data_IF_016098898690
#
_entry.id   IF_016098898690
#
_cell.length_a   1.000
_cell.length_b   1.000
_cell.length_c   1.000
_cell.angle_alpha   90.00
_cell.angle_beta   90.00
_cell.angle_gamma   90.00
#
_symmetry.space_group_name_H-M   'P 1'
#
loop_
_entity.id
_entity.type
_entity.pdbx_description
1 polymer ?
#
# COMPACT_ATOMS: atom_id res chain seq x y z
N UNK A 1 -1.25 -9.24 6.06
CA UNK A 1 -2.89 -8.61 5.92
C UNK A 1 -3.56 -8.83 6.98
N UNK A 2 -4.32 -8.50 7.65
CA UNK A 2 -5.25 -9.30 8.66
C UNK A 2 -6.36 -9.98 7.90
N UNK A 3 -6.67 -11.29 8.04
CA UNK A 3 -8.29 -11.81 8.38
C UNK A 3 -9.54 -11.31 8.00
N UNK A 4 -9.56 -9.59 7.99
CA UNK A 4 -10.79 -8.96 7.60
C UNK A 4 -11.45 -9.57 6.30
N UNK A 5 -12.52 -9.70 6.64
CA UNK A 5 -13.69 -9.54 5.70
C UNK A 5 -14.07 -8.72 4.72
N UNK A 6 -14.07 -7.21 5.26
CA UNK A 6 -14.59 -6.12 4.29
C UNK A 6 -13.30 -5.37 3.87
N UNK A 7 -13.41 -4.58 3.26
CA UNK A 7 -12.35 -3.62 2.80
C UNK A 7 -13.17 -1.88 2.40
N UNK A 8 -13.20 -1.23 3.46
CA UNK A 8 -13.50 0.04 3.61
C UNK A 8 -13.23 0.77 2.48
N UNK A 9 -13.96 1.55 1.32
CA UNK A 9 -14.01 2.50 0.40
C UNK A 9 -15.08 3.80 0.49
N UNK A 10 -13.84 4.93 0.73
CA UNK A 10 -13.93 5.96 0.81
C UNK A 10 -14.29 6.96 -0.44
N UNK A 11 -14.88 8.48 -0.76
CA UNK A 11 -14.89 8.53 -1.33
C UNK A 11 -13.81 10.15 -0.95
N UNK A 12 -13.10 10.82 -1.89
CA UNK A 12 -12.10 11.87 -0.89
C UNK A 12 -12.68 13.12 -2.40
N UNK A 13 -13.16 12.99 -3.66
CA UNK A 13 -13.59 13.78 -4.44
C UNK A 13 -15.00 14.10 -4.29
N UNK A 14 -15.54 15.46 -5.04
CA UNK A 14 -16.69 15.39 -5.52
C UNK A 14 -17.04 14.90 -6.55
N UNK A 15 -17.14 14.04 -6.51
CA UNK A 15 -17.87 12.69 -7.80
C UNK A 15 -19.69 12.65 -7.36
N UNK A 16 -19.93 12.16 -8.69
CA UNK A 16 -21.61 12.04 -8.70
C UNK A 16 -21.70 10.62 -8.30
N UNK A 17 -22.92 10.59 -7.37
CA UNK A 17 -23.17 8.90 -7.06
C UNK A 17 -23.63 8.20 -8.00
N UNK A 18 -23.65 8.65 -9.72
CA UNK A 18 -23.54 7.17 -10.08
C UNK A 18 -22.12 6.93 -10.55
N UNK A 19 -21.03 7.34 -10.11
CA UNK A 19 -19.70 7.25 -10.47
C UNK A 19 -19.53 6.28 -8.79
N UNK A 20 -19.75 6.66 -7.91
CA UNK A 20 -19.63 5.28 -6.86
C UNK A 20 -20.25 4.27 -6.82
N UNK A 21 -21.76 3.97 -7.95
CA UNK A 21 -22.45 2.88 -7.84
C UNK A 21 -21.74 2.08 -8.87
N UNK A 22 -21.23 2.88 -9.71
CA UNK A 22 -20.71 2.28 -11.04
C UNK A 22 -19.35 1.25 -10.24
N UNK A 23 -18.70 1.74 -9.12
CA UNK A 23 -17.50 1.26 -8.56
C UNK A 23 -18.03 -0.20 -7.77
N UNK A 24 -18.97 -0.03 -7.41
CA UNK A 24 -20.10 -0.91 -6.13
C UNK A 24 -20.35 -2.31 -7.08
N UNK A 25 -21.06 -1.35 -7.91
CA UNK A 25 -21.60 -2.54 -9.66
C UNK A 25 -20.18 -3.28 -10.09
N UNK A 26 -19.01 -2.66 -10.12
CA UNK A 26 -17.97 -3.63 -11.01
C UNK A 26 -17.74 -4.79 -10.06
N UNK A 27 -17.57 -4.77 -8.48
CA UNK A 27 -17.51 -5.64 -7.21
C UNK A 27 -18.32 -6.59 -7.43
N UNK A 28 -19.66 -5.93 -7.45
CA UNK A 28 -21.44 -7.08 -7.57
C UNK A 28 -20.97 -7.93 -9.21
N UNK A 29 -20.71 -7.28 -9.94
CA UNK A 29 -20.51 -8.05 -11.53
C UNK A 29 -19.10 -9.21 -11.10
N UNK A 30 -18.22 -8.33 -10.97
CA UNK A 30 -16.84 -9.59 -10.55
C UNK A 30 -17.32 -10.78 -9.73
N UNK A 31 -18.10 -10.56 -8.61
CA UNK A 31 -18.23 -11.67 -7.72
C UNK A 31 -19.50 -12.67 -8.39
N UNK A 32 -19.95 -11.94 -9.00
CA UNK A 32 -21.25 -12.64 -9.93
C UNK A 32 -20.71 -13.40 -11.15
N UNK A 33 -19.52 -13.25 -11.31
CA UNK A 33 -19.01 -13.95 -12.46
C UNK A 33 -18.25 -15.08 -12.14
N UNK A 34 -17.30 -15.06 -11.13
CA UNK A 34 -16.87 -16.33 -10.43
C UNK A 34 -17.63 -17.71 -10.02
N UNK A 35 -17.24 -18.35 -10.67
CA UNK A 35 -18.49 -19.58 -10.19
C UNK A 35 -17.73 -20.37 -8.67
N UNK A 36 -16.76 -20.20 -8.63
CA UNK A 36 -15.68 -20.73 -7.65
C UNK A 36 -15.84 -20.03 -6.15
N UNK A 37 -16.30 -18.81 -6.26
CA UNK A 37 -16.29 -17.43 -5.37
C UNK A 37 -15.08 -17.16 -4.75
N UNK A 38 -14.14 -17.51 -5.29
CA UNK A 38 -13.00 -16.30 -4.77
C UNK A 38 -12.27 -15.24 -4.91
N UNK A 39 -13.42 -14.49 -5.46
CA UNK A 39 -13.63 -12.78 -5.64
C UNK A 39 -14.41 -12.73 -4.85
N UNK A 40 -14.55 -12.33 -3.59
CA UNK A 40 -16.52 -12.11 -3.17
C UNK A 40 -16.24 -10.74 -2.82
N UNK A 41 -17.59 -9.69 -3.68
CA UNK A 41 -17.33 -8.68 -3.49
C UNK A 41 -16.97 -8.01 -1.67
N UNK A 42 -15.74 -7.00 -1.47
CA UNK A 42 -15.15 -6.90 0.03
C UNK A 42 -15.55 -5.15 -0.29
N UNK A 43 -16.03 -4.43 -0.70
CA UNK A 43 -16.55 -3.19 -0.42
C UNK A 43 -16.90 -2.59 0.25
N UNK A 44 -17.21 -1.78 1.48
CA UNK A 44 -17.71 -1.28 2.38
C UNK A 44 -17.27 0.23 2.12
N UNK A 45 -18.61 0.94 1.84
CA UNK A 45 -18.55 2.42 1.87
C UNK A 45 -18.93 3.40 3.08
N UNK A 46 -17.93 3.76 3.33
CA UNK A 46 -17.89 4.74 4.22
C UNK A 46 -17.83 5.82 4.18
N UNK A 47 -19.26 6.67 4.20
CA UNK A 47 -19.75 7.97 3.72
C UNK A 47 -19.61 8.85 4.47
N UNK A 48 -19.49 8.70 6.02
CA UNK A 48 -19.18 9.58 7.24
C UNK A 48 -18.32 9.33 8.39
N UNK A 49 -17.39 9.98 8.85
CA UNK A 49 -16.94 9.99 9.96
C UNK A 49 -17.32 8.88 11.06
N UNK A 50 -18.60 9.41 11.85
CA UNK A 50 -19.21 9.45 12.51
C UNK A 50 -20.80 8.02 12.11
N UNK A 51 -20.32 7.62 11.29
CA UNK A 51 -20.78 6.59 10.54
C UNK A 51 -20.78 5.40 11.69
N UNK A 52 -21.94 4.50 11.85
CA UNK A 52 -21.72 3.58 13.01
C UNK A 52 -22.75 2.27 12.61
N UNK A 53 -23.26 2.59 11.12
CA UNK A 53 -23.55 1.15 10.97
C UNK A 53 -23.36 0.65 9.45
N UNK A 54 -23.28 -0.07 8.98
CA UNK A 54 -22.00 -0.60 7.84
C UNK A 54 -23.24 -1.41 6.97
N UNK A 55 -23.24 -1.82 5.58
CA UNK A 55 -23.59 -2.51 4.81
C UNK A 55 -22.70 -3.19 4.17
N UNK A 56 -22.92 -4.97 4.71
CA UNK A 56 -21.53 -5.72 4.20
C UNK A 56 -22.26 -6.47 3.24
N UNK A 57 -21.41 -6.84 1.59
CA UNK A 57 -20.47 -5.98 0.95
C UNK A 57 -21.88 -4.63 0.97
N UNK A 58 -21.26 -3.34 0.40
CA UNK A 58 -22.13 -2.40 0.52
C UNK A 58 -23.41 -2.19 -0.95
N UNK A 59 -24.80 -2.17 -0.78
CA UNK A 59 -25.33 -2.16 -1.73
C UNK A 59 -25.00 -0.49 -2.35
N UNK A 60 -25.48 -0.36 -3.86
CA UNK A 60 -25.27 0.63 -4.21
C UNK A 60 -26.44 2.03 -3.63
N UNK A 61 -25.83 2.95 -3.13
CA UNK A 61 -26.81 4.34 -2.85
C UNK A 61 -28.02 4.45 -3.98
N UNK A 62 -29.16 4.90 -3.54
CA UNK A 62 -30.32 5.26 -4.09
C UNK A 62 -30.25 6.61 -4.07
N UNK A 63 -29.80 7.09 -3.34
CA UNK A 63 -29.98 9.14 -3.54
C UNK A 63 -28.55 9.53 -3.28
N UNK A 64 -28.18 10.36 -3.62
CA UNK A 64 -27.13 11.50 -3.26
C UNK A 64 -26.57 11.66 -2.44
N UNK A 65 -25.37 11.54 -2.26
CA UNK A 65 -24.64 12.50 -0.70
C UNK A 65 -23.56 12.79 -0.85
N UNK A 66 -23.39 13.52 0.26
CA UNK A 66 -21.65 13.77 -0.07
C UNK A 66 -21.12 13.46 0.95
N UNK A 67 -19.97 12.78 0.98
CA UNK A 67 -19.03 12.30 1.78
C UNK A 67 -18.47 13.27 2.73
N UNK A 68 -18.49 12.24 3.78
CA UNK A 68 -17.26 13.28 4.92
C UNK A 68 -15.98 13.07 4.49
N UNK A 69 -15.13 12.55 3.86
CA UNK A 69 -14.17 12.52 3.43
C UNK A 69 -13.88 12.97 2.40
N UNK A 70 -14.49 13.76 1.98
CA UNK A 70 -13.84 15.35 0.81
C UNK A 70 -12.65 15.78 1.36
N UNK A 71 -11.73 15.90 0.45
CA UNK A 71 -10.35 16.57 0.72
C UNK A 71 -9.35 15.61 1.97
N UNK A 72 -10.18 14.81 2.47
CA UNK A 72 -9.27 13.97 3.25
C UNK A 72 -7.92 13.31 2.48
N UNK A 73 -6.92 13.83 3.35
CA UNK A 73 -5.10 13.13 3.10
C UNK A 73 -5.05 11.69 3.16
N UNK A 74 -4.03 10.66 2.33
CA UNK A 74 -3.94 9.46 2.51
C UNK A 74 -3.87 9.50 3.91
N UNK A 75 -2.79 10.30 4.97
CA UNK A 75 -2.56 9.96 6.22
C UNK A 75 -4.01 10.01 6.88
N UNK A 76 -5.02 11.56 6.79
CA UNK A 76 -5.51 11.40 7.70
C UNK A 76 -6.60 10.11 7.85
N UNK A 77 -6.60 9.26 6.35
CA UNK A 77 -7.50 7.66 5.96
C UNK A 77 -6.15 6.66 7.03
N UNK A 78 -5.24 6.53 6.73
CA UNK A 78 -4.77 5.81 7.68
C UNK A 78 -4.89 5.89 8.62
N UNK A 79 -4.66 7.07 9.70
CA UNK A 79 -4.98 7.66 11.21
C UNK A 79 -6.46 6.77 10.75
N UNK A 80 -7.31 6.91 10.59
CA UNK A 80 -8.80 7.21 10.58
C UNK A 80 -9.10 5.68 10.75
N UNK A 81 -8.92 4.88 9.70
CA UNK A 81 -8.69 3.14 9.41
C UNK A 81 -7.94 2.39 10.66
N UNK A 82 -7.00 2.85 10.94
CA UNK A 82 -6.12 2.18 11.99
C UNK A 82 -7.13 2.44 13.41
N UNK A 83 -7.77 3.04 13.78
CA UNK A 83 -8.40 3.85 14.60
C UNK A 83 -9.80 3.40 15.16
N UNK A 84 -10.49 3.38 13.99
CA UNK A 84 -11.90 2.64 13.99
C UNK A 84 -11.61 1.48 13.22
N UNK A 85 -11.57 0.77 12.70
CA UNK A 85 -11.86 -0.81 12.11
C UNK A 85 -10.74 -1.58 12.82
N UNK A 86 -11.33 -2.98 12.03
CA UNK A 86 -10.19 -4.00 13.16
C UNK A 86 -11.33 -4.98 13.81
N UNK A 87 -10.67 -5.56 14.39
CA UNK A 87 -10.95 -6.92 14.89
C UNK A 87 -12.29 -6.50 16.32
N UNK A 88 -11.73 -5.41 17.00
CA UNK A 88 -12.83 -4.85 17.97
C UNK A 88 -12.80 -3.30 17.69
N UNK A 89 -12.87 -3.22 16.35
CA UNK A 89 -13.86 -1.61 15.64
C UNK A 89 -14.90 -1.86 15.06
N UNK A 90 -15.61 -0.72 14.44
CA UNK A 90 -16.93 -0.76 14.18
C UNK A 90 -17.41 -1.66 13.11
N UNK A 91 -18.27 -2.05 13.46
CA UNK A 91 -19.35 -3.29 12.09
C UNK A 91 -17.95 -5.01 12.44
N UNK A 92 -17.58 -5.42 13.92
CA UNK A 92 -17.27 -6.42 14.09
C UNK A 92 -18.14 -7.13 14.31
N UNK A 93 -18.16 -8.38 14.06
CA UNK A 93 -19.17 -9.48 14.49
C UNK A 93 -18.67 -10.39 15.40
N UNK A 94 -17.58 -10.56 15.04
CA UNK A 94 -16.91 -11.73 15.40
C UNK A 94 -15.78 -12.33 14.62
N UNK A 95 -15.35 -13.77 14.31
CA UNK A 95 -14.80 -14.65 13.48
C UNK A 95 -14.14 -14.30 12.05
N UNK A 96 -13.36 -12.86 11.81
CA UNK A 96 -13.15 -12.70 10.59
C UNK A 96 -13.90 -11.83 9.97
N UNK A 97 -15.33 -11.54 10.32
CA UNK A 97 -16.56 -10.67 10.15
C UNK A 97 -16.29 -8.84 10.21
N UNK A 98 -15.29 -8.43 9.81
CA UNK A 98 -14.80 -7.07 10.42
C UNK A 98 -14.13 -6.61 9.46
N UNK A 99 -14.45 -4.63 9.29
CA UNK A 99 -13.98 -4.02 8.58
C UNK A 99 -12.22 -3.81 8.70
N UNK A 100 -11.72 -3.72 7.13
CA UNK A 100 -9.65 -4.23 7.55
C UNK A 100 -9.26 -3.03 8.10
N UNK A 101 -8.12 -2.57 9.17
CA UNK A 101 -7.57 -2.27 9.50
C UNK A 101 -6.30 -1.63 8.86
N UNK A 102 -5.74 -2.60 8.42
CA UNK A 102 -4.53 -2.52 7.31
C UNK A 102 -4.43 -2.52 5.83
N UNK A 103 -5.99 -2.13 5.29
CA UNK A 103 -6.62 -1.67 3.94
C UNK A 103 -7.41 -0.88 3.86
N UNK A 104 -7.72 0.11 2.87
CA UNK A 104 -8.75 0.56 2.57
C UNK A 104 -8.62 1.01 0.61
N UNK A 105 -9.79 1.15 -0.07
CA UNK A 105 -9.54 1.80 -1.28
C UNK A 105 -10.18 3.18 -1.13
N UNK A 106 -10.15 4.10 -2.16
CA UNK A 106 -10.20 5.33 -2.49
C UNK A 106 -10.87 5.86 -3.66
N UNK A 107 -12.04 6.54 -4.17
CA UNK A 107 -12.20 6.83 -5.44
C UNK A 107 -12.17 8.58 -4.87
N UNK A 108 -11.19 9.01 -6.40
CA UNK A 108 -10.76 10.37 -5.53
C UNK A 108 -11.20 11.20 -7.57
N UNK A 109 -10.28 12.37 -7.45
CA UNK A 109 -10.61 12.69 -8.81
C UNK A 109 -10.43 11.87 -10.12
N UNK A 110 -8.95 11.40 -10.00
CA UNK A 110 -8.85 10.56 -11.19
C UNK A 110 -9.59 9.59 -11.51
N UNK A 111 -10.53 9.07 -10.86
CA UNK A 111 -11.55 7.80 -10.79
C UNK A 111 -12.75 8.51 -11.52
N UNK A 112 -12.79 9.51 -12.04
CA UNK A 112 -13.14 10.02 -12.72
C UNK A 112 -13.34 10.14 -14.70
N UNK A 113 -11.71 10.01 -14.39
CA UNK A 113 -11.03 10.44 -15.65
C UNK A 113 -10.53 9.36 -16.61
N UNK A 114 -10.17 8.12 -15.92
CA UNK A 114 -9.99 6.56 -16.33
C UNK A 114 -10.45 5.56 -15.31
N UNK A 115 -11.33 5.35 -14.16
CA UNK A 115 -12.65 4.58 -13.94
C UNK A 115 -11.47 3.51 -13.00
N UNK A 116 -10.11 3.97 -12.70
CA UNK A 116 -9.66 3.18 -11.60
C UNK A 116 -9.73 3.81 -10.19
N UNK A 117 -9.05 3.23 -8.86
CA UNK A 117 -9.10 3.51 -7.50
C UNK A 117 -8.22 3.30 -7.28
N UNK A 118 -7.39 4.09 -6.08
CA UNK A 118 -6.25 4.27 -5.33
C UNK A 118 -6.94 3.06 -3.98
N UNK A 119 -5.84 2.11 -4.15
CA UNK A 119 -5.59 1.09 -3.04
C UNK A 119 -4.14 0.78 -2.11
N UNK A 120 -4.68 1.18 -0.99
CA UNK A 120 -3.85 0.98 -0.06
C UNK A 120 -3.93 -0.08 0.54
N UNK A 121 -2.61 -0.42 1.15
CA UNK A 121 -2.34 -1.63 2.14
C UNK A 121 -1.11 -0.98 2.63
N UNK A 122 -1.61 -2.08 4.03
CA UNK A 122 -0.10 -2.00 4.98
C UNK A 122 0.44 -3.38 4.90
N UNK A 123 1.87 -3.33 4.65
CA UNK A 123 2.73 -4.80 4.93
C UNK A 123 3.54 -4.47 5.37
N UNK A 124 4.27 -5.71 6.45
CA UNK A 124 5.38 -5.55 7.04
C UNK A 124 6.45 -5.96 6.05
N UNK A 125 7.43 -4.68 5.55
CA UNK A 125 8.61 -4.76 4.97
C UNK A 125 9.65 -4.38 5.64
N UNK A 126 10.73 -5.11 4.82
CA UNK A 126 12.20 -4.05 5.45
C UNK A 126 12.21 -3.29 4.85
N UNK A 127 13.87 -2.51 4.84
CA UNK A 127 14.10 -1.34 4.14
C UNK A 127 14.70 -1.75 3.15
N UNK A 128 15.19 -2.42 2.57
CA UNK A 128 15.98 -3.17 1.31
C UNK A 128 14.53 -3.59 0.50
N UNK A 129 13.53 -4.22 0.67
CA UNK A 129 12.28 -4.02 0.04
C UNK A 129 11.71 -3.28 -0.40
N UNK A 130 11.55 -1.97 0.74
CA UNK A 130 11.18 -0.58 0.54
C UNK A 130 11.84 0.03 -1.06
N UNK A 131 13.04 -0.32 -0.73
CA UNK A 131 13.89 0.50 -1.47
C UNK A 131 13.84 -0.13 -3.04
N UNK A 132 13.68 -1.93 -2.86
CA UNK A 132 13.60 -2.19 -4.61
C UNK A 132 12.05 -1.37 -4.57
N UNK A 133 11.23 -1.49 -3.98
CA UNK A 133 9.61 -0.79 -4.95
C UNK A 133 10.08 0.39 -5.33
N UNK A 134 10.94 1.28 -4.57
CA UNK A 134 11.03 2.70 -5.45
C UNK A 134 11.73 2.61 -6.25
N UNK A 135 13.14 1.70 -6.09
CA UNK A 135 13.74 1.32 -7.82
C UNK A 135 12.92 0.95 -8.72
N UNK A 136 11.77 -0.06 -8.78
CA UNK A 136 10.85 -0.74 -9.82
C UNK A 136 10.18 0.64 -10.28
N UNK A 137 9.44 1.29 -9.56
CA UNK A 137 8.75 2.61 -10.48
C UNK A 137 9.72 3.66 -10.18
N UNK A 138 10.86 3.94 -10.75
CA UNK A 138 11.82 5.09 -10.82
C UNK A 138 12.00 6.29 -9.80
N UNK A 139 11.00 5.86 -8.29
CA UNK A 139 11.63 6.67 -7.77
C UNK A 139 12.32 6.77 -6.23
N UNK A 140 13.38 5.78 -6.69
CA UNK A 140 14.93 5.84 -5.80
C UNK A 140 15.88 6.76 -5.97
N UNK A 141 15.95 7.18 -4.79
CA UNK A 141 16.70 8.07 -4.50
C UNK A 141 18.30 7.35 -4.37
N UNK A 142 19.34 8.66 -3.67
CA UNK A 142 20.73 8.15 -3.73
C UNK A 142 21.18 7.61 -2.78
N UNK A 143 20.54 7.47 -1.67
CA UNK A 143 20.71 6.24 -0.67
C UNK A 143 19.95 4.88 -1.00
N UNK A 144 18.98 4.66 -1.37
CA UNK A 144 18.42 3.64 -2.35
C UNK A 144 19.22 2.59 -3.04
N UNK A 145 19.32 3.11 -4.07
CA UNK A 145 20.65 2.47 -5.27
C UNK A 145 21.84 1.95 -4.19
N UNK A 146 22.52 3.03 -3.29
CA UNK A 146 23.97 2.93 -2.59
C UNK A 146 23.56 1.22 -1.41
N UNK A 147 21.97 1.15 -0.86
CA UNK A 147 21.50 0.74 0.03
C UNK A 147 21.57 -0.93 -1.52
N UNK A 148 20.47 -0.89 -1.98
CA UNK A 148 19.99 -1.84 -2.75
C UNK A 148 21.82 -2.16 -3.70
N UNK A 149 22.74 -1.83 -3.72
CA UNK A 149 24.05 -1.88 -4.54
C UNK A 149 25.00 -3.18 -3.35
N UNK A 150 24.72 -2.51 -1.82
CA UNK A 150 26.08 -2.62 -0.62
C UNK A 150 24.92 -3.80 -0.24
N UNK A 151 23.47 -4.16 -0.18
CA UNK A 151 22.51 -5.42 0.06
C UNK A 151 23.29 -6.49 -0.91
N UNK A 152 23.71 -6.43 -2.06
CA UNK A 152 23.68 -7.16 -3.23
C UNK A 152 22.45 -7.94 -3.58
N UNK A 153 21.55 -6.90 -3.96
CA UNK A 153 20.56 -7.31 -4.60
C UNK A 153 20.66 -6.38 -6.30
N UNK A 154 21.36 -5.45 -6.48
CA UNK A 154 21.12 -4.94 -7.76
C UNK A 154 22.39 -5.50 -8.51
N UNK A 155 23.52 -6.12 -7.84
CA UNK A 155 24.78 -6.46 -8.74
C UNK A 155 25.47 -7.92 -8.19
N UNK A 156 26.03 -8.53 -8.85
CA UNK A 156 26.91 -9.08 -8.56
C UNK A 156 28.52 -8.45 -8.07
N UNK A 157 28.51 -6.83 -8.49
CA UNK A 157 29.38 -6.00 -8.07
C UNK A 157 29.38 -5.49 -6.93
N UNK A 158 30.54 -5.67 -6.10
CA UNK A 158 30.38 -5.27 -4.54
C UNK A 158 30.51 -3.64 -4.58
N UNK A 159 30.03 -2.79 -3.89
CA UNK A 159 30.48 -1.16 -3.59
C UNK A 159 31.86 -1.14 -3.62
N UNK A 160 31.91 -0.02 -4.88
CA UNK A 160 33.49 0.40 -4.38
C UNK A 160 33.51 1.69 -3.01
N UNK A 161 34.61 1.37 -2.71
CA UNK A 161 35.28 2.14 -1.42
C UNK A 161 34.60 3.56 -0.68
N UNK A 162 34.63 4.30 -2.14
CA UNK A 162 33.99 5.28 -2.43
C UNK A 162 32.12 5.57 -2.11
N UNK A 163 31.71 4.40 -2.77
CA UNK A 163 30.30 4.77 -2.53
C UNK A 163 29.90 3.91 -1.25
N UNK A 164 30.78 2.88 -0.45
CA UNK A 164 30.64 2.46 0.95
C UNK A 164 30.95 3.88 1.85
N UNK A 165 30.97 5.01 1.41
CA UNK A 165 31.93 6.07 2.72
C UNK A 165 30.31 7.00 2.01
N UNK A 166 30.07 7.20 0.70
CA UNK A 166 28.78 7.77 0.75
C UNK A 166 27.78 7.10 1.31
N UNK A 167 27.44 6.07 1.41
CA UNK A 167 26.06 5.08 1.63
C UNK A 167 26.36 5.85 3.51
N UNK A 168 27.42 5.61 4.15
CA UNK A 168 27.29 5.81 5.22
C UNK A 168 27.16 7.50 5.44
N UNK A 169 27.41 8.47 4.89
CA UNK A 169 27.05 9.39 5.06
C UNK A 169 25.63 9.78 4.42
N UNK A 170 25.17 9.51 3.41
CA UNK A 170 23.86 9.70 3.28
C UNK A 170 22.68 9.01 4.43
N UNK A 171 23.15 7.96 4.88
CA UNK A 171 22.02 7.17 5.94
C UNK A 171 22.35 7.67 7.26
N UNK A 172 20.77 7.84 7.28
CA UNK A 172 20.31 9.05 8.27
C UNK A 172 19.37 8.42 8.90
N UNK A 173 19.47 8.65 9.89
CA UNK A 173 18.08 7.85 10.82
C UNK A 173 16.87 8.86 10.45
N UNK A 174 14.93 8.89 11.31
CA UNK A 174 14.01 9.85 11.32
C UNK A 174 14.46 11.29 11.70
N UNK A 175 15.76 11.06 12.92
CA UNK A 175 15.74 12.73 13.54
C UNK A 175 17.24 13.27 12.42
N UNK A 176 18.16 12.79 11.26
CA UNK A 176 18.50 13.48 10.48
C UNK A 176 19.87 12.90 10.80
N UNK A 177 19.79 12.08 12.07
CA UNK A 177 21.51 11.61 12.74
C UNK A 177 21.80 10.66 12.03
N UNK A 178 23.21 10.57 11.59
CA UNK A 178 24.11 9.49 11.15
C UNK A 178 23.86 8.64 11.99
N UNK A 179 23.30 7.18 10.79
CA UNK A 179 23.18 5.88 11.33
C UNK A 179 24.80 5.35 11.90
N UNK A 180 25.63 5.06 10.55
CA UNK A 180 27.31 5.02 10.95
C UNK A 180 27.91 6.05 10.89
N UNK A 181 28.85 6.54 10.89
CA UNK A 181 29.83 7.08 11.86
C UNK A 181 30.78 7.48 10.34
N UNK A 182 30.49 8.42 9.38
CA UNK A 182 31.10 8.37 8.30
C UNK A 182 32.59 8.17 7.96
N UNK A 183 33.02 9.25 9.15
CA UNK A 183 34.25 9.65 9.38
C UNK A 183 35.38 8.63 10.26
N UNK A 184 34.32 7.74 10.73
CA UNK A 184 35.25 6.58 12.17
C UNK A 184 36.48 5.73 11.23
N UNK A 185 37.58 6.48 10.73
CA UNK A 185 39.11 5.83 10.85
C UNK A 185 38.71 5.01 9.47
N UNK A 186 39.69 4.06 9.48
CA UNK A 186 39.92 3.47 8.18
C UNK A 186 38.27 2.40 7.58
N UNK A 187 38.14 2.55 6.37
CA UNK A 187 37.12 1.99 5.61
C UNK A 187 36.10 0.68 6.49
N UNK A 188 37.34 -0.37 6.89
CA UNK A 188 36.51 -1.45 7.81
C UNK A 188 35.98 -1.56 8.73
N UNK A 189 36.14 -0.39 9.57
CA UNK A 189 35.29 0.51 10.37
C UNK A 189 33.75 0.53 9.98
N UNK A 190 34.01 1.50 9.20
CA UNK A 190 32.24 1.85 8.34
C UNK A 190 31.96 0.95 8.32
N UNK A 191 32.86 -0.41 6.73
CA UNK A 191 32.02 -1.12 6.55
C UNK A 191 31.16 -2.29 7.77
N UNK A 192 32.19 -2.61 8.95
CA UNK A 192 31.09 -2.76 10.27
C UNK A 192 30.49 -2.47 10.81
N UNK A 193 30.23 -1.49 10.69
CA UNK A 193 29.26 -0.49 11.24
C UNK A 193 28.15 -0.74 10.37
N UNK A 194 28.08 -0.70 8.91
CA UNK A 194 27.02 -1.06 7.82
C UNK A 194 26.22 -2.40 7.59
N UNK A 195 27.56 -3.35 7.66
CA UNK A 195 27.09 -4.67 8.06
C UNK A 195 25.91 -5.38 9.68
N UNK A 196 26.81 -4.32 11.22
CA UNK A 196 25.76 -4.35 11.93
C UNK A 196 24.72 -4.01 11.44
N UNK A 197 24.38 -2.35 11.02
CA UNK A 197 22.96 -1.77 10.63
C UNK A 197 22.61 -3.10 10.05
N UNK A 198 22.58 -3.41 8.52
CA UNK A 198 22.17 -4.06 7.54
C UNK A 198 21.13 -5.41 7.58
N UNK A 199 22.22 -6.02 8.79
CA UNK A 199 22.06 -7.42 9.41
C UNK A 199 20.70 -7.04 10.19
N UNK A 200 20.78 -6.43 11.39
CA UNK A 200 19.42 -5.66 11.99
C UNK A 200 18.24 -5.67 11.04
N UNK A 201 18.46 -4.50 10.00
CA UNK A 201 16.94 -3.84 9.30
C UNK A 201 16.61 -4.99 8.19
N UNK A 202 17.62 -6.25 7.74
CA UNK A 202 17.29 -7.69 7.47
C UNK A 202 16.39 -8.51 8.21
N UNK A 203 16.24 -8.10 9.05
CA UNK A 203 15.48 -9.16 10.38
C UNK A 203 14.30 -8.19 10.46
N UNK A 204 14.03 -6.97 10.71
CA UNK A 204 13.30 -5.98 11.24
C UNK A 204 12.80 -5.31 10.33
N UNK A 205 11.07 -6.25 9.70
CA UNK A 205 9.95 -5.93 9.40
C UNK A 205 9.01 -4.91 9.73
N UNK A 206 9.26 -3.70 8.81
CA UNK A 206 8.02 -2.85 9.85
C UNK A 206 6.60 -2.75 9.00
N UNK A 207 5.42 -2.03 9.65
CA UNK A 207 4.27 -1.92 8.88
C UNK A 207 4.56 -0.76 8.17
N UNK A 208 4.58 -0.49 6.78
CA UNK A 208 4.61 0.20 5.73
C UNK A 208 3.41 0.09 4.85
N UNK A 209 2.70 1.32 4.97
CA UNK A 209 1.32 1.47 3.85
C UNK A 209 2.07 2.05 2.31
N UNK A 210 1.64 1.06 1.48
CA UNK A 210 1.84 0.56 0.41
C UNK A 210 0.16 1.79 -0.48
N UNK A 211 0.70 2.14 -1.97
CA UNK A 211 -0.42 2.25 -2.61
C UNK A 211 0.13 1.93 -3.57
N UNK A 212 -1.71 1.63 -4.90
CA UNK A 212 -1.65 0.60 -6.32
C UNK A 212 -2.70 1.44 -6.57
N UNK A 213 -2.87 2.05 -7.77
CA UNK A 213 -3.89 2.36 -8.54
C UNK A 213 -4.59 0.90 -9.17
N UNK A 214 -5.99 0.96 -9.37
CA UNK A 214 -6.08 -0.55 -9.69
C UNK A 214 -7.18 -0.01 -10.94
N UNK A 215 -7.45 -0.94 -11.67
CA UNK A 215 -8.71 -0.97 -12.75
C UNK A 215 -10.35 -1.03 -11.74
N UNK A 216 -10.77 -0.27 -11.79
CA UNK A 216 -12.20 -0.56 -11.29
C UNK A 216 -13.14 -1.57 -11.45
N UNK A 217 -12.83 -2.29 -12.31
CA UNK A 217 -13.75 -3.74 -13.20
C UNK A 217 -13.00 -3.99 -12.55
N UNK A 218 -11.60 -4.69 -12.19
CA UNK A 218 -11.25 -5.92 -11.66
C UNK A 218 -10.54 -5.35 -10.58
N UNK A 219 -10.68 -4.64 -10.05
CA UNK A 219 -10.26 -4.20 -8.29
C UNK A 219 -10.46 -5.48 -7.02
N UNK A 220 -11.39 -5.86 -7.47
CA UNK A 220 -11.52 -7.11 -6.08
C UNK A 220 -10.64 -8.14 -6.40
N UNK A 221 -10.59 -9.00 -8.10
CA UNK A 221 -9.60 -9.51 -8.26
C UNK A 221 -8.11 -8.85 -7.63
N UNK A 222 -7.57 -7.66 -7.71
CA UNK A 222 -6.37 -7.63 -7.92
C UNK A 222 -6.30 -7.17 -6.12
N UNK A 223 -7.12 -7.10 -5.56
CA UNK A 223 -6.80 -7.07 -4.04
C UNK A 223 -6.83 -8.20 -3.20
N UNK A 224 -7.40 -9.09 -4.39
CA UNK A 224 -7.67 -10.25 -3.60
C UNK A 224 -5.86 -11.22 -3.77
N UNK A 225 -5.64 -10.98 -4.85
CA UNK A 225 -4.12 -11.21 -5.39
C UNK A 225 -3.23 -10.53 -4.86
N UNK A 226 -3.46 -9.55 -4.30
CA UNK A 226 -2.37 -8.75 -3.52
C UNK A 226 -2.71 -8.94 -2.08
N UNK A 227 -3.18 -9.75 -1.54
CA UNK A 227 -3.68 -10.50 -0.39
C UNK A 227 -2.74 -11.47 -0.12
N UNK A 228 -2.40 -12.42 -1.31
CA UNK A 228 -1.73 -13.71 -1.25
C UNK A 228 -0.25 -13.26 -1.62
N UNK A 229 -0.03 -12.52 -2.39
CA UNK A 229 1.26 -12.41 -3.44
C UNK A 229 2.02 -11.42 -2.54
N UNK A 230 1.19 -10.11 -2.20
CA UNK A 230 1.74 -9.09 -1.42
C UNK A 230 2.00 -7.91 -2.69
N UNK A 231 1.67 -6.53 -2.06
CA UNK A 231 1.32 -5.70 -3.05
C UNK A 231 3.43 -4.96 -3.61
N UNK A 232 4.15 -5.33 -2.32
CA UNK A 232 5.44 -5.04 -2.96
C UNK A 232 6.20 -6.35 -3.75
N UNK A 233 5.41 -7.46 -3.92
CA UNK A 233 5.61 -8.10 -4.79
C UNK A 233 4.92 -7.93 -6.54
N UNK A 234 3.54 -7.80 -6.41
CA UNK A 234 3.37 -7.22 -7.64
C UNK A 234 4.07 -5.76 -8.02
N UNK A 235 4.44 -4.97 -7.22
CA UNK A 235 5.29 -3.87 -7.70
C UNK A 235 6.83 -4.03 -8.05
N UNK A 236 7.30 -5.10 -7.91
CA UNK A 236 8.96 -5.62 -8.29
C UNK A 236 8.83 -6.39 -9.47
N UNK A 237 8.16 -7.42 -9.42
CA UNK A 237 8.33 -8.34 -9.99
C UNK A 237 6.93 -8.44 -11.20
N UNK A 238 6.02 -7.71 -10.91
CA UNK A 238 4.63 -7.90 -12.33
C UNK A 238 4.05 -6.79 -12.90
N UNK A 239 5.91 -5.87 -13.22
CA UNK A 239 5.26 -4.79 -13.67
C UNK A 239 4.76 -4.96 -15.29
N UNK A 240 4.63 -6.44 -15.98
CA UNK A 240 3.89 -6.13 -16.81
C UNK A 240 2.09 -6.03 -16.83
N UNK A 241 2.01 -6.30 -15.45
CA UNK A 241 0.33 -6.19 -15.46
C UNK A 241 -0.18 -4.57 -14.97
N UNK A 242 1.06 -4.11 -15.31
CA UNK A 242 0.55 -1.97 -14.85
C UNK A 242 0.50 -1.31 -16.38
N UNK A 243 -0.36 -0.83 -16.62
CA UNK A 243 -0.11 0.27 -17.31
C UNK A 243 0.63 1.18 -17.76
N UNK A 244 0.95 2.40 -19.13
CA UNK A 244 1.82 3.16 -18.54
C UNK A 244 1.27 4.25 -18.26
N UNK A 245 0.23 4.46 -17.28
CA UNK A 245 -0.17 5.40 -16.35
C UNK A 245 -0.21 4.30 -14.68
N UNK A 246 0.39 3.94 -14.60
CA UNK A 246 0.82 3.08 -13.82
C UNK A 246 -0.83 2.44 -12.97
N UNK A 247 -1.62 2.02 -13.86
CA UNK A 247 -2.74 1.24 -13.26
C UNK A 247 -2.45 -0.09 -13.19
N UNK A 248 -3.11 -0.77 -12.45
CA UNK A 248 -2.90 -2.81 -12.53
C UNK A 248 -4.04 -2.94 -13.23
N UNK A 249 -4.05 -3.66 -14.24
CA UNK A 249 -5.19 -4.02 -15.32
C UNK A 249 -4.89 -5.51 -15.87
N UNK A 250 -4.02 -5.94 -15.92
CA UNK A 250 -3.69 -7.85 -15.71
C UNK A 250 -3.74 -8.35 -15.16
#
# INVERSE_FOLDING_TARGET
MSDATWVPLFVTAKVPVELVNKILEHGEAQQRNDPDDLFPNRWVLVQDPEQSTFSTPTKPPVHSFTSGFVNASAESLKVFVASKFGEQGLASNGRSDWIADDAFAVIDERTARDNSILFYVQQYVDTIRQAEVRKAWGKDITVDKLLLKYAGVDSNEMPSDEEVRKFAQELKNENGSFVVDPELGDLEKVKAQLDSWLSKEKGDVRPVWMEVRLDAVNAIKFTVGIWHIGLDEALINHHDEFDEHGVMCC
#
